data_IF_907125214387
#
_entry.id   IF_907125214387
#
_cell.length_a   1.000
_cell.length_b   1.000
_cell.length_c   1.000
_cell.angle_alpha   90.00
_cell.angle_beta   90.00
_cell.angle_gamma   90.00
#
_symmetry.space_group_name_H-M   'P 1'
#
loop_
_entity.id
_entity.type
_entity.pdbx_description
1 polymer ?
#
# COMPACT_ATOMS: atom_id res chain seq x y z
N UNK A 1 39.01 -5.49 26.01
CA UNK A 1 37.54 -4.86 26.18
C UNK A 1 37.13 -4.93 24.72
N UNK A 2 35.79 -5.55 24.54
CA UNK A 2 35.16 -5.80 23.02
C UNK A 2 34.64 -4.15 22.93
N UNK A 3 34.95 -3.33 22.49
CA UNK A 3 34.61 -2.26 21.94
C UNK A 3 33.26 -2.59 20.87
N UNK A 4 31.96 -2.69 21.79
CA UNK A 4 30.65 -2.53 21.12
C UNK A 4 30.61 -1.30 20.02
N UNK A 5 30.66 -1.48 18.78
CA UNK A 5 30.30 -0.53 17.66
C UNK A 5 29.11 -0.16 17.89
N UNK A 6 28.90 1.58 17.64
CA UNK A 6 27.84 1.42 17.94
C UNK A 6 26.97 1.47 17.37
N UNK A 7 25.80 0.92 17.86
CA UNK A 7 24.40 0.58 16.69
C UNK A 7 23.80 1.85 15.43
N UNK A 8 24.26 1.53 14.31
CA UNK A 8 24.01 2.58 13.53
C UNK A 8 22.71 2.58 13.04
N UNK A 9 21.98 3.99 13.04
CA UNK A 9 20.60 4.51 12.95
C UNK A 9 20.28 4.54 11.71
N UNK A 10 19.44 3.86 10.74
CA UNK A 10 18.42 3.88 9.96
C UNK A 10 17.35 4.56 9.60
N UNK A 11 16.94 5.79 9.25
CA UNK A 11 15.15 6.07 8.64
C UNK A 11 15.13 5.50 7.43
N UNK A 12 14.17 5.63 7.40
CA UNK A 12 13.22 4.82 6.43
C UNK A 12 12.00 5.53 6.33
N UNK A 13 11.45 6.29 4.95
CA UNK A 13 10.46 7.30 4.89
C UNK A 13 9.44 6.85 3.98
N UNK A 14 8.34 6.51 4.55
CA UNK A 14 7.30 5.91 3.54
C UNK A 14 5.93 6.42 3.81
N UNK A 15 4.97 7.75 3.69
CA UNK A 15 4.13 8.12 3.93
C UNK A 15 3.02 7.55 3.23
N UNK A 16 2.70 6.73 2.19
CA UNK A 16 1.86 6.27 1.74
C UNK A 16 1.91 6.39 -0.07
N UNK A 17 0.49 6.51 -0.63
CA UNK A 17 -0.65 5.82 -0.59
C UNK A 17 -0.68 4.40 0.42
N UNK A 18 -1.92 3.65 0.66
CA UNK A 18 -2.05 2.37 1.24
C UNK A 18 -1.19 1.43 -0.19
N UNK A 19 -1.48 1.35 -1.24
CA UNK A 19 -0.46 1.03 -2.43
C UNK A 19 0.53 1.29 -2.73
N UNK A 20 1.36 2.15 -2.21
CA UNK A 20 2.16 2.51 -2.12
C UNK A 20 3.05 1.64 -0.58
N UNK A 21 2.27 1.65 0.15
CA UNK A 21 2.72 1.23 1.78
C UNK A 21 2.95 -0.61 1.31
N UNK A 22 2.24 -0.96 0.78
CA UNK A 22 1.86 -2.45 0.15
C UNK A 22 3.23 -2.68 -0.87
N UNK A 23 3.59 -1.83 -1.67
CA UNK A 23 4.55 -2.31 -2.46
C UNK A 23 6.06 -1.91 -2.12
N UNK A 24 5.86 -1.52 -1.01
CA UNK A 24 7.17 -1.09 -0.61
C UNK A 24 7.87 -2.34 0.87
N UNK A 25 6.62 -2.84 0.92
CA UNK A 25 6.73 -4.12 2.18
C UNK A 25 8.25 -5.16 1.60
N UNK A 26 8.49 -5.04 0.07
CA UNK A 26 9.54 -5.99 -0.57
C UNK A 26 11.07 -4.85 -0.02
N UNK A 27 11.14 -4.14 -0.09
CA UNK A 27 11.46 -2.87 -0.26
C UNK A 27 12.24 -2.96 1.74
N UNK A 28 11.00 -2.49 2.61
CA UNK A 28 11.41 -2.57 4.25
C UNK A 28 11.86 -4.29 4.54
N UNK A 29 11.83 -5.31 4.05
CA UNK A 29 12.21 -6.49 4.47
C UNK A 29 13.88 -6.55 3.62
N UNK A 30 13.97 -6.25 2.59
CA UNK A 30 15.38 -5.65 1.91
C UNK A 30 16.56 -5.30 2.81
N UNK A 31 15.66 -3.80 3.11
CA UNK A 31 16.50 -2.95 4.42
C UNK A 31 16.73 -3.54 5.69
N UNK A 32 16.00 -4.48 6.09
CA UNK A 32 16.15 -4.93 7.10
C UNK A 32 17.04 -6.32 7.47
N UNK A 33 17.32 -7.08 5.95
CA UNK A 33 17.91 -8.19 6.16
C UNK A 33 18.92 -7.63 5.86
N UNK A 34 19.48 -6.06 4.91
CA UNK A 34 20.69 -5.63 4.69
C UNK A 34 21.58 -4.92 5.95
N UNK A 35 20.13 -4.30 7.16
CA UNK A 35 21.34 -3.86 8.65
C UNK A 35 20.66 -4.41 9.26
N UNK A 36 20.89 -6.01 9.74
CA UNK A 36 20.40 -6.85 10.28
C UNK A 36 20.67 -6.37 12.02
N UNK A 37 22.12 -5.48 12.29
CA UNK A 37 22.45 -4.81 13.50
C UNK A 37 22.37 -3.32 13.48
N UNK A 38 21.36 -3.13 13.34
CA UNK A 38 21.28 -1.34 12.85
C UNK A 38 19.21 -1.36 13.63
N UNK A 39 19.49 0.10 14.13
CA UNK A 39 17.95 0.19 14.69
C UNK A 39 17.14 0.82 13.33
N UNK A 40 16.03 0.61 12.85
CA UNK A 40 15.75 0.75 11.92
C UNK A 40 14.22 1.50 12.01
N UNK A 41 14.23 3.01 12.08
CA UNK A 41 12.74 3.66 12.41
C UNK A 41 12.42 4.21 10.92
N UNK A 42 11.00 3.85 11.28
CA UNK A 42 9.83 4.45 9.77
C UNK A 42 9.43 5.76 10.18
N UNK A 43 9.67 6.68 9.12
CA UNK A 43 8.50 7.67 8.89
C UNK A 43 7.51 7.71 7.92
N UNK A 44 6.07 7.92 8.84
CA UNK A 44 5.08 7.02 8.16
C UNK A 44 3.98 7.91 8.52
N UNK A 45 2.72 8.20 7.80
CA UNK A 45 1.39 9.03 8.77
C UNK A 45 0.73 7.85 9.63
N UNK A 46 -0.16 8.35 10.54
CA UNK A 46 -0.71 7.65 11.24
C UNK A 46 -1.50 6.11 10.90
N UNK A 47 -2.30 6.36 9.69
CA UNK A 47 -3.18 5.52 9.30
C UNK A 47 -2.23 4.32 8.71
N UNK A 48 -0.68 4.29 8.77
CA UNK A 48 0.03 2.79 8.94
C UNK A 48 0.49 2.29 9.72
N UNK A 49 0.95 3.24 10.60
CA UNK A 49 0.98 2.96 12.20
C UNK A 49 1.01 1.41 12.87
N UNK A 50 0.02 0.60 12.73
CA UNK A 50 -0.79 0.06 12.94
C UNK A 50 -0.10 -1.53 12.06
N UNK A 51 -0.56 -0.91 10.88
CA UNK A 51 0.16 -2.27 9.66
C UNK A 51 1.89 -2.48 9.87
N UNK A 52 2.24 -1.34 10.15
CA UNK A 52 4.24 -1.09 9.92
C UNK A 52 4.03 -2.00 11.37
N UNK A 53 3.86 -1.52 12.59
CA UNK A 53 4.31 -2.58 13.78
C UNK A 53 3.92 -3.85 13.42
N UNK A 54 3.10 -4.32 13.02
CA UNK A 54 2.76 -6.09 12.34
C UNK A 54 3.52 -6.44 11.64
N UNK A 55 4.56 -5.43 10.86
CA UNK A 55 5.51 -6.33 10.21
C UNK A 55 6.74 -6.90 10.80
N UNK A 56 7.27 -6.44 12.03
CA UNK A 56 8.91 -6.72 12.21
C UNK A 56 9.70 -6.06 11.35
N UNK A 57 9.41 -5.34 10.24
CA UNK A 57 10.58 -4.56 9.78
C UNK A 57 11.31 -3.56 10.53
N UNK A 58 10.52 -2.74 11.25
CA UNK A 58 11.04 -1.71 12.33
C UNK A 58 11.12 -1.42 13.59
N UNK A 59 12.48 -1.35 14.46
CA UNK A 59 12.25 -1.14 15.57
C UNK A 59 11.68 0.19 16.40
N UNK A 60 11.85 1.13 15.28
CA UNK A 60 10.78 2.29 16.14
C UNK A 60 9.55 2.80 14.92
N UNK A 61 9.28 3.86 15.13
CA UNK A 61 7.53 4.12 14.32
C UNK A 61 7.02 5.51 14.64
N UNK A 62 8.01 6.58 13.78
CA UNK A 62 7.62 8.00 13.91
C UNK A 62 6.55 8.22 13.22
N UNK A 63 5.20 9.38 13.33
CA UNK A 63 4.56 9.92 12.68
C UNK A 63 4.86 11.19 12.19
N UNK A 64 4.80 11.30 10.97
CA UNK A 64 4.85 12.51 10.28
C UNK A 64 3.64 14.06 10.31
N UNK A 65 4.23 14.35 11.60
CA UNK A 65 2.55 14.97 12.07
C UNK A 65 2.45 16.51 10.83
N UNK A 66 2.99 16.88 9.74
CA UNK A 66 3.19 17.80 8.79
C UNK A 66 2.79 18.61 9.22
N UNK A 67 4.00 19.39 9.90
CA UNK A 67 3.92 21.20 10.26
C UNK A 67 3.34 22.21 9.05
N UNK A 68 2.30 22.82 9.13
CA UNK A 68 2.51 23.73 8.33
C UNK A 68 2.96 24.59 7.92
N UNK A 69 3.05 25.43 6.90
CA UNK A 69 4.21 26.81 6.83
C UNK A 69 3.98 27.54 7.90
N UNK A 70 2.75 27.90 9.05
CA UNK A 70 2.93 28.69 9.79
C UNK A 70 3.24 27.96 11.58
N UNK A 71 3.25 26.58 11.13
CA UNK A 71 3.70 26.12 12.63
C UNK A 71 5.02 26.06 13.01
N UNK A 72 5.99 27.12 12.76
CA UNK A 72 7.16 27.24 13.39
C UNK A 72 7.92 26.04 14.59
N UNK A 73 6.73 25.95 15.66
CA UNK A 73 7.61 24.98 16.61
C UNK A 73 7.35 23.43 15.89
N UNK A 74 5.94 23.26 15.36
CA UNK A 74 6.27 21.62 14.37
C UNK A 74 7.38 21.59 13.81
N UNK A 75 7.89 22.14 13.15
CA UNK A 75 9.04 22.41 12.50
C UNK A 75 10.68 22.31 13.21
N UNK A 76 10.87 23.30 14.25
CA UNK A 76 11.79 23.26 15.28
C UNK A 76 11.45 21.50 16.29
N UNK A 77 10.58 21.10 16.11
CA UNK A 77 10.40 19.69 17.11
C UNK A 77 10.90 18.74 15.59
N UNK A 78 10.21 18.79 14.64
CA UNK A 78 10.43 18.11 13.21
C UNK A 78 12.61 17.60 13.33
N UNK A 79 12.99 19.07 13.36
CA UNK A 79 14.33 19.25 12.65
C UNK A 79 15.21 18.77 14.19
N UNK A 80 14.99 19.60 15.67
CA UNK A 80 15.26 18.66 16.91
C UNK A 80 15.40 17.46 16.99
N UNK A 81 14.33 16.34 16.05
CA UNK A 81 14.04 15.05 16.57
C UNK A 81 15.01 13.77 15.00
N UNK A 82 15.07 14.99 14.02
CA UNK A 82 16.27 14.18 12.68
C UNK A 82 17.40 14.30 13.28
N UNK A 83 18.03 15.68 14.16
CA UNK A 83 19.34 15.92 14.42
C UNK A 83 19.82 14.98 15.32
N UNK A 84 18.70 14.68 16.80
CA UNK A 84 19.56 14.40 18.08
C UNK A 84 19.72 12.43 17.52
N UNK A 85 18.75 12.20 16.65
CA UNK A 85 19.03 10.27 16.20
C UNK A 85 19.84 10.18 15.25
N UNK A 86 21.16 11.36 14.85
CA UNK A 86 22.48 11.11 14.48
C UNK A 86 22.21 9.53 13.68
N UNK A 87 21.51 9.30 12.50
CA UNK A 87 20.97 8.86 11.24
C UNK A 87 22.42 8.72 10.63
N UNK A 88 22.66 7.42 10.37
CA UNK A 88 23.61 6.56 9.29
C UNK A 88 23.11 7.18 7.69
N UNK A 89 22.10 6.56 7.79
CA UNK A 89 21.75 6.34 6.40
C UNK A 89 20.42 6.69 6.10
N UNK A 90 19.48 7.39 5.47
CA UNK A 90 17.83 7.30 4.99
C UNK A 90 17.70 6.99 3.77
N UNK A 91 16.55 6.12 3.89
CA UNK A 91 16.07 5.54 2.35
C UNK A 91 14.86 6.26 2.20
N UNK A 92 14.24 7.12 1.46
CA UNK A 92 13.52 7.84 1.20
C UNK A 92 12.52 7.03 -0.08
N UNK A 93 11.65 6.18 0.37
CA UNK A 93 10.85 5.24 -0.31
C UNK A 93 9.58 6.32 -1.08
N UNK A 94 9.56 7.52 -0.68
CA UNK A 94 8.59 8.16 -0.83
C UNK A 94 8.68 9.05 -1.92
N UNK A 95 9.70 9.96 -2.07
CA UNK A 95 10.65 10.40 -3.04
C UNK A 95 9.40 11.53 -3.76
N UNK A 96 8.85 12.66 -2.88
CA UNK A 96 8.07 13.62 -3.05
C UNK A 96 8.95 14.73 -2.32
N UNK A 97 7.92 16.04 -2.77
CA UNK A 97 8.18 17.43 -2.23
C UNK A 97 8.61 17.16 -0.78
N UNK A 98 7.61 16.60 -0.37
CA UNK A 98 7.74 16.31 1.48
C UNK A 98 8.58 15.96 1.62
N UNK A 99 9.16 14.75 1.50
CA UNK A 99 10.23 14.11 1.47
C UNK A 99 11.68 15.27 0.86
N UNK A 100 11.56 15.74 -0.16
CA UNK A 100 12.72 16.84 -0.25
C UNK A 100 13.04 17.88 0.88
N UNK A 101 11.60 18.67 1.17
CA UNK A 101 11.97 19.06 2.29
C UNK A 101 12.79 18.78 3.50
N UNK A 102 12.22 17.80 4.13
CA UNK A 102 12.66 16.72 5.20
C UNK A 102 14.25 16.50 4.75
N UNK A 103 15.01 15.95 3.72
CA UNK A 103 16.50 16.09 3.13
C UNK A 103 17.30 17.52 3.13
N UNK A 104 16.46 18.52 2.68
CA UNK A 104 17.18 20.34 3.23
C UNK A 104 17.21 20.13 4.68
N UNK A 105 16.37 19.77 5.45
CA UNK A 105 16.53 20.17 7.03
C UNK A 105 17.26 19.48 7.69
N UNK A 106 18.18 18.28 6.62
CA UNK A 106 19.38 17.88 7.34
C UNK A 106 20.57 18.67 6.98
N UNK A 107 20.41 19.92 5.94
CA UNK A 107 21.61 20.04 5.37
C UNK A 107 22.09 21.50 6.53
N UNK A 108 21.50 21.56 7.92
CA UNK A 108 21.31 22.24 8.85
C UNK A 108 22.30 21.79 9.97
N UNK A 109 22.50 20.62 9.85
CA UNK A 109 24.00 19.71 10.76
C UNK A 109 24.45 18.38 9.82
N UNK A 110 25.16 17.19 10.87
CA UNK A 110 24.86 16.44 10.10
C UNK A 110 24.46 15.40 8.91
N UNK A 111 24.61 15.73 8.15
CA UNK A 111 24.19 15.28 6.91
C UNK A 111 24.22 13.45 6.96
N UNK A 112 23.04 12.81 7.08
CA UNK A 112 23.21 11.28 6.67
C UNK A 112 23.52 11.07 5.13
N UNK A 113 24.00 10.08 4.66
CA UNK A 113 23.70 8.85 3.14
C UNK A 113 22.47 8.95 3.36
N UNK A 114 21.37 9.37 1.83
CA UNK A 114 20.43 9.28 1.11
C UNK A 114 20.32 8.63 0.18
N UNK A 115 18.90 7.80 0.16
CA UNK A 115 19.26 7.33 -0.91
C UNK A 115 17.72 7.93 -1.34
N UNK A 116 17.33 8.13 -2.15
CA UNK A 116 16.22 8.82 -2.81
C UNK A 116 16.28 9.29 -4.02
N UNK A 117 15.75 10.39 -4.64
CA UNK A 117 15.82 10.83 -6.33
C UNK A 117 16.07 12.58 -5.61
N UNK A 118 16.37 13.42 -4.90
CA UNK A 118 16.58 14.79 -4.24
C UNK A 118 17.99 14.71 -4.90
N UNK A 119 18.32 16.11 -5.98
CA UNK A 119 19.53 16.57 -6.30
C UNK A 119 20.23 16.79 -4.68
N UNK A 120 21.83 16.17 -4.81
CA UNK A 120 22.59 16.44 -3.95
C UNK A 120 23.05 14.77 -2.74
N UNK A 121 21.58 13.97 -2.59
CA UNK A 121 21.41 13.24 -2.40
C UNK A 121 22.74 12.01 -2.64
N UNK A 122 23.58 11.26 -1.42
CA UNK A 122 24.85 10.65 -1.92
C UNK A 122 24.15 8.99 -2.71
N UNK A 123 23.30 8.69 -2.56
CA UNK A 123 22.40 7.16 -3.47
C UNK A 123 21.39 7.80 -4.41
N UNK A 124 21.51 8.38 -5.02
CA UNK A 124 20.73 9.44 -6.54
C UNK A 124 19.82 8.37 -7.67
N UNK A 125 18.70 8.46 -7.06
CA UNK A 125 18.40 7.57 -8.09
C UNK A 125 18.09 8.06 -9.25
N UNK A 126 19.01 7.94 -10.53
CA UNK A 126 19.03 9.12 -11.87
C UNK A 126 18.32 8.38 -12.90
N UNK A 127 17.75 7.38 -13.19
CA UNK A 127 16.97 7.19 -14.05
C UNK A 127 16.12 7.88 -14.66
N UNK A 128 16.27 8.38 -15.88
CA UNK A 128 15.43 9.17 -16.99
C UNK A 128 14.41 8.56 -17.03
N UNK A 129 13.78 7.20 -17.08
CA UNK A 129 12.62 6.66 -17.52
C UNK A 129 12.04 6.02 -15.94
N UNK A 130 12.96 6.48 -14.80
CA UNK A 130 12.09 6.57 -13.56
C UNK A 130 10.72 5.97 -13.34
N UNK A 131 9.58 7.19 -14.34
CA UNK A 131 8.93 7.75 -14.18
C UNK A 131 7.72 6.87 -14.81
N UNK A 132 7.75 6.26 -16.12
CA UNK A 132 7.99 5.30 -16.44
C UNK A 132 7.85 3.54 -16.04
N UNK A 133 8.58 3.54 -14.91
CA UNK A 133 9.10 2.24 -14.45
C UNK A 133 8.04 1.87 -13.19
N UNK A 134 7.57 0.62 -13.60
CA UNK A 134 6.80 0.29 -11.86
C UNK A 134 7.30 0.34 -10.90
N UNK A 135 6.50 0.80 -9.71
CA UNK A 135 6.76 1.70 -8.34
C UNK A 135 7.79 0.09 -7.70
N UNK A 136 7.49 -1.22 -8.25
CA UNK A 136 8.64 -2.28 -7.50
C UNK A 136 9.96 -1.92 -8.00
N UNK A 137 9.66 -2.21 -9.17
CA UNK A 137 11.65 -2.14 -10.00
C UNK A 137 11.78 -0.87 -9.78
N UNK A 138 11.34 0.30 -9.86
CA UNK A 138 11.62 1.59 -9.37
C UNK A 138 12.57 1.67 -8.04
N UNK A 139 11.59 0.93 -6.97
CA UNK A 139 12.68 1.03 -5.62
C UNK A 139 13.43 0.11 -6.01
N UNK A 140 13.15 -1.54 -5.82
CA UNK A 140 14.82 -2.13 -6.50
C UNK A 140 15.71 -1.27 -7.03
N UNK A 141 15.50 -0.78 -8.12
CA UNK A 141 16.68 -0.13 -8.23
C UNK A 141 16.97 1.30 -7.84
N UNK A 142 16.60 1.80 -7.16
CA UNK A 142 16.91 2.85 -6.10
C UNK A 142 17.48 2.20 -4.85
N UNK A 143 17.25 1.04 -4.07
CA UNK A 143 18.00 0.38 -3.42
C UNK A 143 19.22 -0.24 -3.62
N UNK A 144 19.09 -0.88 -4.88
CA UNK A 144 21.00 -1.06 -5.68
C UNK A 144 21.48 -0.17 -5.64
N UNK A 145 21.69 1.27 -6.07
CA UNK A 145 22.52 2.09 -5.74
C UNK A 145 22.85 2.39 -4.40
N UNK A 146 22.31 1.86 -3.41
CA UNK A 146 22.72 1.98 -2.27
C UNK A 146 23.18 0.44 -1.54
N UNK A 147 23.84 -0.39 -2.36
CA UNK A 147 24.27 -1.40 -2.07
C UNK A 147 23.24 -2.70 -1.93
N UNK A 148 21.60 -2.50 -2.37
CA UNK A 148 20.61 -3.47 -1.55
C UNK A 148 20.36 -4.00 -2.91
N UNK A 149 20.91 -5.25 -3.52
CA UNK A 149 20.52 -5.73 -4.89
C UNK A 149 19.72 -6.88 -4.71
N UNK A 150 19.41 -7.42 -3.56
CA UNK A 150 18.25 -8.28 -3.61
C UNK A 150 17.12 -8.12 -3.08
N UNK A 151 16.00 -7.30 -3.66
CA UNK A 151 14.34 -6.87 -2.87
C UNK A 151 13.60 -8.14 -3.34
N UNK A 152 13.32 -8.05 -2.83
CA UNK A 152 11.92 -9.80 -2.48
C UNK A 152 10.63 -8.87 -3.01
N UNK A 153 9.43 -9.45 -3.90
CA UNK A 153 8.55 -9.14 -4.54
C UNK A 153 7.39 -9.02 -2.98
N UNK A 154 6.95 -7.71 -2.80
CA UNK A 154 5.87 -7.54 -1.54
C UNK A 154 5.45 -8.57 -1.48
N UNK A 155 5.08 -8.71 -0.08
CA UNK A 155 4.51 -10.08 1.39
C UNK A 155 4.20 -9.34 2.36
N UNK A 156 3.15 -10.56 2.89
CA UNK A 156 2.79 -10.04 4.33
C UNK A 156 3.17 -11.37 5.11
N UNK A 157 4.32 -12.22 4.66
CA UNK A 157 4.54 -13.60 5.38
C UNK A 157 4.57 -13.36 6.91
N UNK A 158 5.28 -12.14 7.38
CA UNK A 158 5.84 -11.84 8.46
C UNK A 158 4.35 -11.25 9.40
N UNK A 159 3.34 -10.86 8.61
CA UNK A 159 2.45 -10.23 9.42
C UNK A 159 1.13 -11.43 9.83
N UNK A 160 1.01 -11.29 11.36
CA UNK A 160 -0.37 -12.34 12.09
C UNK A 160 -1.07 -11.84 11.57
N UNK A 161 -2.15 -12.92 11.21
CA UNK A 161 -3.73 -12.57 10.82
C UNK A 161 -4.07 -12.03 11.94
N UNK A 162 -5.40 -10.95 11.36
CA UNK A 162 -6.64 -10.28 12.14
C UNK A 162 -6.93 -11.78 13.44
N UNK A 163 -7.24 -11.41 14.41
CA UNK A 163 -8.11 -12.56 14.96
C UNK A 163 -9.53 -12.22 15.02
N UNK A 164 -10.01 -11.29 14.55
CA UNK A 164 -11.64 -10.34 14.34
C UNK A 164 -11.75 -11.96 13.55
N UNK A 165 -13.24 -12.23 13.76
CA UNK A 165 -14.30 -12.97 12.97
C UNK A 165 -15.47 -12.45 12.52
N UNK A 166 -15.45 -12.14 11.06
CA UNK A 166 -16.81 -11.31 10.68
C UNK A 166 -17.63 -12.16 10.62
N UNK A 167 -18.22 -13.62 10.80
CA UNK A 167 -19.16 -14.40 10.80
C UNK A 167 -19.23 -14.66 9.36
N UNK A 168 -18.15 -14.93 8.72
CA UNK A 168 -18.72 -15.38 6.92
C UNK A 168 -18.90 -16.79 7.46
N UNK A 169 -19.93 -17.29 6.90
CA UNK A 169 -20.24 -19.01 7.00
C UNK A 169 -20.06 -19.96 5.61
N UNK A 170 -19.76 -18.98 4.34
CA UNK A 170 -19.93 -19.68 3.38
C UNK A 170 -18.68 -18.74 2.57
N UNK A 171 -18.30 -20.24 1.00
CA UNK A 171 -16.90 -19.31 0.31
C UNK A 171 -17.38 -17.87 -0.43
N UNK A 172 -16.83 -16.83 0.29
CA UNK A 172 -17.04 -15.47 -0.16
C UNK A 172 -15.90 -14.67 -0.94
N UNK A 173 -17.01 -13.82 -1.75
CA UNK A 173 -15.77 -12.79 -2.90
C UNK A 173 -15.34 -11.15 -2.35
N UNK A 174 -14.54 -11.04 -2.33
CA UNK A 174 -14.08 -9.46 -2.12
C UNK A 174 -14.95 -8.60 -2.91
N UNK A 175 -15.57 -8.00 -2.96
CA UNK A 175 -15.93 -6.82 -3.57
C UNK A 175 -15.62 -5.29 -2.94
N UNK A 176 -14.57 -4.98 -4.13
CA UNK A 176 -13.80 -3.47 -3.53
C UNK A 176 -14.01 -2.09 -4.63
N UNK A 177 -15.57 -2.21 -4.61
CA UNK A 177 -15.87 -0.55 -5.42
C UNK A 177 -15.72 0.84 -5.32
N UNK A 178 -14.88 0.80 -4.41
CA UNK A 178 -13.81 2.24 -4.22
C UNK A 178 -13.23 2.98 -5.45
N UNK A 179 -12.51 3.98 -4.97
CA UNK A 179 -11.60 4.24 -5.83
C UNK A 179 -11.53 5.84 -5.52
N UNK A 180 -10.53 6.60 -5.42
CA UNK A 180 -10.41 8.00 -5.42
C UNK A 180 -11.59 9.05 -5.74
N UNK A 181 -11.94 9.76 -4.61
CA UNK A 181 -12.65 10.57 -4.76
C UNK A 181 -13.08 11.24 -6.18
N UNK A 182 -11.66 11.85 -6.31
CA UNK A 182 -11.29 13.09 -7.60
C UNK A 182 -11.54 12.09 -8.85
N UNK A 183 -11.69 10.96 -8.96
CA UNK A 183 -11.80 10.24 -10.03
C UNK A 183 -12.87 8.99 -10.47
N UNK A 184 -13.89 9.73 -10.15
CA UNK A 184 -14.46 9.03 -10.82
C UNK A 184 -15.14 8.04 -11.71
N UNK A 185 -14.10 8.08 -12.99
CA UNK A 185 -13.92 8.11 -13.97
C UNK A 185 -13.07 6.44 -13.85
N UNK A 186 -12.67 6.36 -12.24
CA UNK A 186 -11.74 4.55 -11.98
C UNK A 186 -12.88 3.82 -11.63
N UNK A 187 -14.14 4.36 -11.22
CA UNK A 187 -14.94 3.17 -10.94
C UNK A 187 -15.60 2.72 -11.70
N UNK A 188 -15.94 1.41 -11.38
CA UNK A 188 -17.19 0.69 -12.38
C UNK A 188 -18.37 0.70 -12.03
N UNK A 189 -19.10 0.91 -12.46
CA UNK A 189 -20.39 1.62 -12.11
C UNK A 189 -21.10 0.49 -10.68
N UNK A 190 -21.81 1.14 -9.85
CA UNK A 190 -22.23 0.33 -8.80
C UNK A 190 -23.61 -0.32 -8.88
N UNK A 191 -24.31 -0.53 -10.04
CA UNK A 191 -25.06 -1.02 -10.18
C UNK A 191 -24.82 -2.19 -10.69
N UNK A 192 -23.47 -1.80 -11.73
CA UNK A 192 -22.84 -3.28 -12.08
C UNK A 192 -22.06 -4.45 -11.06
N UNK A 193 -21.53 -3.94 -9.88
CA UNK A 193 -20.96 -4.36 -8.61
C UNK A 193 -22.47 -5.39 -7.82
N UNK A 194 -23.87 -4.56 -8.04
CA UNK A 194 -24.72 -4.81 -7.47
C UNK A 194 -25.45 -6.71 -8.29
N UNK A 195 -25.52 -6.27 -9.11
CA UNK A 195 -25.66 -7.35 -9.93
C UNK A 195 -24.70 -8.29 -10.30
N UNK A 196 -23.30 -8.34 -10.29
CA UNK A 196 -22.52 -9.21 -9.95
C UNK A 196 -22.37 -9.86 -8.56
N UNK A 197 -23.11 -9.55 -7.27
CA UNK A 197 -23.52 -9.93 -6.07
C UNK A 197 -24.62 -10.62 -6.26
N UNK A 198 -25.56 -10.19 -6.98
CA UNK A 198 -26.69 -11.38 -6.89
C UNK A 198 -26.20 -12.55 -7.95
N UNK A 199 -25.71 -12.51 -9.00
CA UNK A 199 -24.63 -13.25 -9.95
C UNK A 199 -23.76 -14.25 -8.60
N UNK A 200 -23.13 -13.86 -8.03
CA UNK A 200 -22.47 -14.64 -6.38
C UNK A 200 -23.14 -15.37 -5.61
N UNK A 201 -24.30 -15.13 -5.25
CA UNK A 201 -24.99 -15.58 -4.81
C UNK A 201 -26.00 -16.41 -5.06
N UNK A 202 -26.29 -16.49 -6.84
CA UNK A 202 -26.77 -17.73 -7.40
C UNK A 202 -26.34 -18.80 -6.89
N UNK A 203 -24.60 -18.70 -7.35
CA UNK A 203 -23.53 -19.69 -6.91
C UNK A 203 -23.26 -20.24 -5.84
N UNK A 204 -24.03 -19.83 -4.79
CA UNK A 204 -24.50 -20.16 -3.29
C UNK A 204 -22.45 -19.21 -2.52
N UNK A 205 -21.90 -18.15 -3.35
CA UNK A 205 -20.53 -17.55 -2.67
C UNK A 205 -21.29 -15.85 -2.34
N UNK A 206 -20.97 -15.37 -1.24
CA UNK A 206 -21.25 -14.38 -0.25
C UNK A 206 -20.39 -13.31 -0.70
N UNK A 207 -20.86 -12.40 -1.34
CA UNK A 207 -20.28 -11.11 -1.47
C UNK A 207 -19.90 -10.30 -0.51
N UNK A 208 -18.83 -9.76 -0.44
CA UNK A 208 -18.61 -9.16 0.68
C UNK A 208 -18.08 -7.73 0.50
N UNK A 209 -18.33 -6.85 0.71
CA UNK A 209 -18.30 -5.25 0.36
C UNK A 209 -17.10 -4.58 1.09
N UNK A 210 -16.18 -4.20 0.72
CA UNK A 210 -14.91 -3.79 1.64
C UNK A 210 -14.70 -2.30 1.19
N UNK A 211 -14.49 -1.62 1.95
CA UNK A 211 -14.26 -0.03 1.50
C UNK A 211 -13.73 1.32 2.62
N UNK A 212 -13.74 2.11 2.18
CA UNK A 212 -13.49 3.12 3.35
C UNK A 212 -14.99 3.96 3.35
N UNK A 213 -15.24 4.91 4.70
CA UNK A 213 -16.59 5.68 4.78
C UNK A 213 -17.27 6.09 3.63
N UNK A 214 -16.35 6.77 2.80
CA UNK A 214 -16.66 7.58 1.42
C UNK A 214 -17.41 6.31 0.40
N UNK A 215 -17.40 4.84 0.83
CA UNK A 215 -17.85 4.05 -0.32
C UNK A 215 -19.14 3.42 -0.01
N UNK A 216 -19.80 3.90 1.71
CA UNK A 216 -20.67 3.43 2.07
C UNK A 216 -22.37 3.50 1.33
N UNK A 217 -21.90 4.15 0.28
CA UNK A 217 -23.02 4.60 -0.71
C UNK A 217 -23.00 3.58 -1.38
N UNK A 218 -22.73 3.63 -1.35
CA UNK A 218 -22.02 2.50 -2.69
C UNK A 218 -22.65 1.17 -2.11
N UNK A 219 -21.65 0.75 -1.04
CA UNK A 219 -22.19 -0.50 -0.07
C UNK A 219 -23.79 -0.57 0.05
N UNK A 220 -24.01 0.43 0.49
CA UNK A 220 -25.87 0.43 0.67
C UNK A 220 -26.71 0.33 -0.24
N UNK A 221 -26.13 0.46 -1.66
CA UNK A 221 -27.10 0.47 -2.68
C UNK A 221 -26.79 -1.05 -3.31
N UNK A 222 -25.45 -1.53 -2.75
CA UNK A 222 -25.54 -3.08 -3.08
C UNK A 222 -26.58 -3.70 -2.46
N UNK A 223 -26.27 -3.63 -0.96
CA UNK A 223 -27.21 -4.32 0.37
C UNK A 223 -28.45 -4.30 -0.49
N UNK A 224 -28.94 -2.71 -0.87
CA UNK A 224 -30.22 -2.77 -1.27
C UNK A 224 -31.04 -3.71 -2.54
N UNK A 225 -29.62 -4.25 -3.41
CA UNK A 225 -30.45 -4.99 -4.28
C UNK A 225 -29.68 -6.13 -4.19
N UNK A 226 -28.92 -6.58 -3.39
CA UNK A 226 -28.49 -8.28 -3.08
C UNK A 226 -28.36 -8.08 -1.34
N UNK A 227 -29.58 -8.40 -0.95
CA UNK A 227 -29.68 -8.14 0.70
C UNK A 227 -28.73 -9.17 1.35
N UNK A 228 -28.37 -10.08 0.53
CA UNK A 228 -27.51 -11.16 1.32
C UNK A 228 -26.05 -10.85 1.40
N UNK A 229 -25.75 -9.72 0.54
CA UNK A 229 -24.44 -9.02 0.33
C UNK A 229 -23.84 -8.82 1.87
N UNK A 230 -22.78 -8.89 2.02
CA UNK A 230 -22.35 -8.38 3.67
C UNK A 230 -21.36 -7.12 3.59
N UNK A 231 -21.72 -5.95 4.35
CA UNK A 231 -21.41 -4.93 3.99
C UNK A 231 -19.73 -4.90 5.01
N UNK A 232 -18.72 -4.55 4.99
CA UNK A 232 -17.97 -3.99 5.61
C UNK A 232 -17.45 -3.01 5.56
N UNK A 233 -17.79 -2.08 5.16
CA UNK A 233 -17.25 -0.80 5.16
C UNK A 233 -16.90 0.19 6.25
N UNK A 234 -15.74 0.74 5.90
CA UNK A 234 -15.32 1.40 7.26
C UNK A 234 -15.23 0.30 8.66
N UNK A 235 -15.12 -1.17 8.34
CA UNK A 235 -15.34 -1.64 9.67
C UNK A 235 -13.41 -2.44 9.59
N UNK A 236 -13.11 -2.38 8.55
CA UNK A 236 -11.61 -3.38 8.27
C UNK A 236 -10.75 -2.40 8.41
N UNK A 237 -9.47 -2.91 9.35
CA UNK A 237 -8.05 -2.37 8.99
C UNK A 237 -7.12 -3.08 7.56
N UNK A 238 -6.02 -2.58 7.80
CA UNK A 238 -5.79 -3.42 6.59
C UNK A 238 -5.06 -4.68 7.24
N UNK A 239 -4.91 -4.93 8.47
CA UNK A 239 -4.85 -5.94 9.12
C UNK A 239 -6.02 -7.19 8.57
N UNK A 240 -7.20 -6.27 8.67
CA UNK A 240 -8.26 -7.05 8.78
C UNK A 240 -8.85 -8.06 7.27
N UNK A 241 -8.15 -7.01 6.28
CA UNK A 241 -8.31 -7.47 4.73
C UNK A 241 -7.43 -8.16 4.62
N UNK A 242 -5.80 -8.45 4.91
CA UNK A 242 -5.21 -9.08 5.00
C UNK A 242 -5.27 -10.46 5.39
N UNK A 243 -6.38 -11.04 6.82
CA UNK A 243 -7.06 -11.73 6.88
C UNK A 243 -8.36 -12.32 6.30
N UNK A 244 -8.98 -11.21 5.81
CA UNK A 244 -9.90 -11.79 4.85
C UNK A 244 -9.39 -11.92 3.22
N UNK A 245 -8.57 -11.63 2.96
CA UNK A 245 -8.84 -11.73 1.39
C UNK A 245 -7.51 -12.91 1.50
N UNK A 246 -7.01 -13.55 2.67
CA UNK A 246 -6.35 -15.19 2.61
C UNK A 246 -7.29 -16.22 2.83
N UNK A 247 -8.69 -15.74 3.30
CA UNK A 247 -9.40 -16.76 3.56
C UNK A 247 -10.34 -16.74 1.99
N UNK A 248 -10.48 -15.43 1.29
CA UNK A 248 -11.36 -15.25 -0.01
C UNK A 248 -11.47 -16.32 -1.30
N UNK A 249 -12.99 -16.80 -2.04
CA UNK A 249 -12.60 -17.22 -2.83
C UNK A 249 -12.00 -16.61 -3.83
N UNK A 250 -11.89 -15.55 -4.18
CA UNK A 250 -11.85 -14.26 -5.08
C UNK A 250 -12.12 -12.82 -4.88
N UNK A 251 -11.88 -11.86 -5.38
CA UNK A 251 -11.94 -10.34 -4.92
C UNK A 251 -11.78 -9.91 -6.94
N UNK A 252 -12.69 -8.94 -6.82
CA UNK A 252 -13.26 -8.04 -7.34
C UNK A 252 -13.23 -6.56 -7.02
N UNK A 253 -12.51 -5.38 -7.86
CA UNK A 253 -12.62 -4.22 -7.31
C UNK A 253 -11.49 -3.18 -8.79
N UNK A 254 -11.89 -1.85 -8.03
CA UNK A 254 -11.39 -0.70 -9.19
C UNK A 254 -9.96 -0.89 -8.14
N UNK A 255 -8.72 -0.33 -9.62
CA UNK A 255 -7.56 0.20 -8.78
C UNK A 255 -7.22 0.90 -7.69
N UNK A 256 -7.29 0.60 -6.55
CA UNK A 256 -7.10 0.85 -4.99
C UNK A 256 -6.12 0.47 -4.31
N UNK A 257 -5.92 1.03 -3.21
CA UNK A 257 -5.25 -0.12 -2.25
C UNK A 257 -5.33 -0.96 -1.75
N UNK A 258 -6.19 -1.04 -0.88
CA UNK A 258 -7.62 -2.59 -0.76
C UNK A 258 -7.11 -3.68 -1.75
N UNK A 259 -7.04 -3.49 -3.08
CA UNK A 259 -6.57 -4.04 -4.03
C UNK A 259 -5.70 -4.79 -4.14
N UNK A 260 -4.37 -3.70 -4.26
CA UNK A 260 -2.91 -4.26 -3.70
C UNK A 260 -2.86 -5.21 -2.29
N UNK A 261 -3.43 -5.06 -1.49
CA UNK A 261 -3.55 -5.38 0.10
C UNK A 261 -3.87 -6.66 -0.75
N UNK A 262 -5.09 -7.29 -0.87
CA UNK A 262 -5.75 -8.38 -1.39
C UNK A 262 -4.71 -9.61 -2.63
N UNK A 263 -4.36 -8.82 -3.26
CA UNK A 263 -3.64 -9.39 -4.30
C UNK A 263 -2.16 -9.69 -4.06
N UNK A 264 -1.74 -8.96 -3.23
CA UNK A 264 -0.32 -9.51 -2.18
C UNK A 264 -0.64 -10.19 -0.85
N UNK A 265 -1.57 -10.59 -0.67
CA UNK A 265 -2.38 -11.90 0.18
C UNK A 265 -2.46 -12.83 -1.10
N UNK A 266 -2.08 -13.28 -1.92
CA UNK A 266 -2.35 -14.41 -2.70
C UNK A 266 -3.97 -14.52 -3.15
N UNK A 267 -4.46 -13.91 -3.08
CA UNK A 267 -5.90 -13.94 -3.41
C UNK A 267 -5.80 -14.26 -4.89
N UNK A 268 -6.89 -15.15 -5.70
CA UNK A 268 -7.29 -14.42 -6.88
C UNK A 268 -7.98 -13.27 -7.09
N UNK A 269 -7.48 -12.63 -8.02
CA UNK A 269 -7.75 -10.88 -8.26
C UNK A 269 -8.03 -10.61 -9.00
N UNK A 270 -8.79 -9.49 -9.10
CA UNK A 270 -9.46 -9.17 -10.63
C UNK A 270 -9.36 -7.42 -10.33
N UNK A 271 -8.24 -6.73 -11.10
CA UNK A 271 -8.02 -5.40 -10.94
C UNK A 271 -8.90 -5.07 -12.27
N UNK A 272 -9.60 -4.32 -11.55
CA UNK A 272 -10.17 -3.23 -12.93
C UNK A 272 -9.49 -1.91 -12.97
N UNK A 273 -9.61 -1.50 -14.54
CA UNK A 273 -8.88 -0.05 -14.50
C UNK A 273 -9.30 0.63 -15.87
N UNK A 274 -9.58 1.44 -15.61
CA UNK A 274 -9.76 3.02 -17.05
C UNK A 274 -8.56 3.47 -17.43
N UNK A 275 -8.80 4.06 -18.64
CA UNK A 275 -7.72 4.80 -19.20
C UNK A 275 -6.89 6.06 -18.36
N UNK A 276 -7.56 6.11 -17.18
CA UNK A 276 -7.02 7.02 -15.94
C UNK A 276 -5.77 6.49 -15.14
N UNK A 277 -5.45 5.69 -15.18
CA UNK A 277 -4.61 4.64 -14.70
C UNK A 277 -3.84 3.65 -15.43
N UNK A 278 -2.31 4.06 -15.32
CA UNK A 278 -1.31 2.50 -16.15
C UNK A 278 -1.40 1.37 -15.00
N UNK A 279 -1.73 0.70 -15.41
CA UNK A 279 -1.58 -0.66 -14.32
C UNK A 279 0.42 -1.15 -14.91
N UNK A 280 0.49 -0.56 -15.73
CA UNK A 280 2.05 -0.76 -16.40
C UNK A 280 3.49 0.04 -15.01
N UNK A 281 2.88 0.54 -14.28
CA UNK A 281 3.38 1.65 -13.47
C UNK A 281 3.22 1.81 -12.20
N UNK A 282 1.49 1.29 -12.02
CA UNK A 282 1.31 0.94 -10.19
C UNK A 282 0.12 -0.44 -10.18
N UNK A 283 0.52 -1.23 -11.24
CA UNK A 283 -0.21 -2.45 -11.23
C UNK A 283 -0.30 -3.15 -9.41
N UNK A 284 -1.57 -3.83 -9.42
CA UNK A 284 -1.49 -4.96 -8.42
C UNK A 284 -0.57 -6.08 -8.87
N UNK A 285 0.61 -6.34 -7.72
CA UNK A 285 1.50 -7.39 -7.87
C UNK A 285 0.88 -8.77 -7.11
N UNK A 286 1.13 -9.73 -7.00
CA UNK A 286 0.97 -11.18 -6.60
C UNK A 286 0.63 -12.45 -7.37
N UNK A 287 0.40 -13.45 -6.56
CA UNK A 287 0.54 -14.82 -7.70
C UNK A 287 -0.85 -15.25 -8.65
N UNK A 288 -2.01 -14.61 -8.27
CA UNK A 288 -2.95 -14.84 -8.98
C UNK A 288 -3.90 -13.52 -8.85
N UNK A 289 -2.63 -12.48 -9.85
CA UNK A 289 -3.93 -10.99 -10.18
C UNK A 289 -3.49 -11.37 -11.64
N UNK A 290 -5.42 -10.95 -12.27
CA UNK A 290 -5.89 -10.81 -13.65
C UNK A 290 -6.23 -9.39 -13.91
N UNK A 291 -5.79 -8.28 -14.61
CA UNK A 291 -6.18 -7.08 -14.85
C UNK A 291 -7.33 -6.70 -16.12
N UNK A 292 -8.46 -6.48 -15.95
CA UNK A 292 -9.10 -5.81 -17.05
C UNK A 292 -8.59 -3.93 -17.31
N UNK A 293 -8.89 -3.80 -18.43
CA UNK A 293 -8.28 -2.56 -18.64
C UNK A 293 -9.18 -1.82 -19.86
N UNK A 294 -10.62 -0.71 -19.61
CA UNK A 294 -11.13 -0.18 -20.49
C UNK A 294 -11.06 1.25 -20.69
N UNK A 295 -10.98 1.57 -21.78
CA UNK A 295 -11.29 3.31 -21.98
C UNK A 295 -12.38 3.84 -20.87
N UNK A 296 -13.42 3.39 -20.78
CA UNK A 296 -14.29 3.89 -20.03
C UNK A 296 -14.99 2.33 -19.12
N UNK A 297 -15.06 2.43 -18.16
CA UNK A 297 -16.08 1.27 -17.48
C UNK A 297 -17.31 1.48 -17.22
N UNK A 298 -17.96 2.19 -17.63
CA UNK A 298 -19.54 2.51 -17.87
C UNK A 298 -19.50 0.93 -19.07
N UNK A 299 -18.85 0.86 -20.21
CA UNK A 299 -18.84 -0.21 -21.15
C UNK A 299 -18.39 -1.06 -20.42
N UNK A 300 -17.71 -1.55 -19.69
CA UNK A 300 -17.62 -2.85 -18.67
C UNK A 300 -18.47 -3.85 -18.71
N UNK A 301 -18.85 -4.93 -19.26
CA UNK A 301 -20.10 -5.64 -19.05
C UNK A 301 -20.05 -6.02 -17.62
N UNK A 302 -21.27 -6.92 -16.67
CA UNK A 302 -21.13 -7.77 -15.84
C UNK A 302 -20.32 -9.26 -16.67
N UNK A 303 -20.97 -9.42 -17.75
CA UNK A 303 -20.45 -10.70 -18.07
C UNK A 303 -18.98 -10.79 -18.12
N UNK A 304 -18.43 -9.71 -18.84
CA UNK A 304 -16.86 -9.76 -18.93
C UNK A 304 -15.96 -9.99 -17.65
N UNK A 305 -16.71 -9.08 -16.62
CA UNK A 305 -16.00 -9.21 -15.21
C UNK A 305 -16.06 -10.46 -14.12
N UNK A 306 -17.43 -11.27 -14.82
CA UNK A 306 -17.48 -12.58 -14.24
C UNK A 306 -16.94 -13.49 -14.75
N UNK A 307 -16.47 -14.04 -16.05
CA UNK A 307 -16.17 -14.99 -16.92
C UNK A 307 -14.31 -14.46 -16.32
N UNK A 308 -14.09 -12.99 -16.22
CA UNK A 308 -12.83 -13.17 -15.72
C UNK A 308 -12.51 -13.41 -14.94
N UNK A 309 -13.20 -13.25 -13.64
CA UNK A 309 -12.74 -13.95 -12.26
C UNK A 309 -12.78 -15.09 -11.36
N UNK A 310 -11.57 -15.13 -11.75
CA UNK A 310 -10.87 -16.87 -11.24
C UNK A 310 -11.41 -16.58 -9.51
N UNK A 311 -11.87 -18.00 -9.01
CA UNK A 311 -11.77 -18.47 -8.16
C UNK A 311 -11.20 -20.06 -7.18
N UNK A 312 -11.23 -19.56 -6.20
CA UNK A 312 -10.17 -20.84 -5.81
C UNK A 312 -11.36 -21.50 -5.05
#
# INVERSE_FOLDING_TARGET
>A
MNITKPVKRILVIKLGAMGDIVQATGPFEAIRSHHLNSHITLLTTNKYVDFAKSGNWFDDIWIDERPTWFDPQGWIKLVKRLHNNNFYRVYDLQTSDRTAIIFFLFCFGKKPEWSGSVYGCSHRHVNPNRNLMHTIERQAEQLAIADIHNVPAPSFNCIEPSSINFGLSRPYVLLVPGGSAHRLNKRWPKNNYAQLALRLVSKNILPVVIGHKSESEIARYISQICPESKDLTNKTSMIDIIALARQAAGAVGNDTGPMHVIATSGTPSLAIYSHASDPTICGQRGSNVSIIRQQSLENLSVDEVEASLQLR
#
